data_IF_369717348457
#
_entry.id   IF_369717348457
#
_cell.length_a   1.000
_cell.length_b   1.000
_cell.length_c   1.000
_cell.angle_alpha   90.00
_cell.angle_beta   90.00
_cell.angle_gamma   90.00
#
_symmetry.space_group_name_H-M   'P 1'
#
loop_
_entity.id
_entity.type
_entity.pdbx_description
1 polymer ?
#
# COMPACT_ATOMS: atom_id res chain seq x y z
N UNK A 1 119.38 61.37 -42.84
CA UNK A 1 117.95 61.68 -42.28
C UNK A 1 118.35 63.13 -41.21
N UNK A 2 117.78 63.62 -41.48
CA UNK A 2 117.46 64.88 -40.56
C UNK A 2 116.18 65.94 -40.45
N UNK A 3 115.76 65.62 -39.38
CA UNK A 3 113.98 66.51 -39.13
C UNK A 3 113.40 65.48 -37.87
N UNK A 4 112.85 66.41 -36.96
CA UNK A 4 112.56 67.80 -36.78
C UNK A 4 112.17 67.74 -35.18
N UNK A 5 112.69 68.43 -34.25
CA UNK A 5 111.98 68.04 -32.74
C UNK A 5 111.39 69.45 -32.64
N UNK A 6 110.04 69.46 -32.06
CA UNK A 6 109.71 70.49 -31.01
C UNK A 6 108.58 69.68 -30.55
N UNK A 7 109.06 70.79 -29.11
CA UNK A 7 108.79 70.22 -27.40
C UNK A 7 107.27 70.96 -27.30
N UNK A 8 106.60 69.92 -26.05
CA UNK A 8 105.37 70.24 -24.78
C UNK A 8 105.21 71.52 -24.11
N UNK A 9 104.67 71.71 -23.40
CA UNK A 9 104.41 71.82 -21.81
C UNK A 9 103.24 72.00 -20.88
N UNK A 10 102.81 71.32 -20.42
CA UNK A 10 101.18 70.94 -19.34
C UNK A 10 100.56 72.35 -18.95
N UNK A 11 99.33 72.56 -18.92
CA UNK A 11 98.57 72.44 -17.48
C UNK A 11 96.56 72.21 -17.53
N UNK A 12 96.26 71.48 -16.64
CA UNK A 12 95.54 70.94 -16.00
C UNK A 12 94.05 71.26 -16.65
N UNK A 13 93.22 70.24 -16.84
CA UNK A 13 91.79 69.42 -16.78
C UNK A 13 91.08 69.99 -15.40
N UNK A 14 89.75 70.44 -15.53
CA UNK A 14 88.91 70.65 -14.70
C UNK A 14 87.90 71.03 -14.90
N UNK A 15 86.76 70.39 -14.78
CA UNK A 15 85.08 70.67 -15.82
C UNK A 15 84.66 68.94 -15.97
N UNK A 16 83.76 68.63 -14.76
CA UNK A 16 83.39 67.88 -15.31
C UNK A 16 81.35 68.06 -15.75
N UNK A 17 81.42 68.46 -16.88
CA UNK A 17 80.37 68.57 -18.01
C UNK A 17 79.56 67.32 -17.74
N UNK A 18 78.89 67.09 -16.56
CA UNK A 18 78.26 65.69 -16.80
C UNK A 18 77.26 66.41 -17.53
N UNK A 19 77.12 65.44 -18.57
CA UNK A 19 76.84 65.82 -19.94
C UNK A 19 75.16 65.53 -20.43
N UNK A 20 74.60 66.93 -20.84
CA UNK A 20 73.37 66.92 -20.89
C UNK A 20 73.05 65.59 -21.54
N UNK A 21 71.35 65.57 -20.55
CA UNK A 21 70.80 63.94 -21.15
C UNK A 21 70.51 64.65 -22.94
N UNK A 22 70.84 63.83 -23.98
CA UNK A 22 70.77 63.83 -25.47
C UNK A 22 69.57 64.40 -25.34
N UNK A 23 68.71 64.75 -26.65
CA UNK A 23 67.26 65.24 -27.02
C UNK A 23 66.53 63.47 -27.28
N UNK A 24 65.50 63.67 -26.40
CA UNK A 24 64.39 62.81 -26.75
C UNK A 24 64.69 62.44 -28.08
N UNK A 25 64.81 60.81 -28.31
CA UNK A 25 64.52 60.28 -29.73
C UNK A 25 63.25 60.61 -30.63
N UNK A 26 63.54 60.78 -31.66
CA UNK A 26 62.06 61.46 -32.43
C UNK A 26 60.79 59.76 -32.28
N UNK A 27 59.34 60.50 -32.34
CA UNK A 27 58.36 59.74 -32.27
C UNK A 27 58.56 58.20 -33.04
N UNK A 28 58.07 57.38 -32.81
CA UNK A 28 58.25 56.08 -33.89
C UNK A 28 56.76 56.46 -34.44
N UNK A 29 57.14 55.78 -35.75
CA UNK A 29 55.89 56.14 -36.76
C UNK A 29 54.86 54.68 -36.70
N UNK A 30 53.80 55.09 -36.63
CA UNK A 30 52.64 53.78 -36.16
C UNK A 30 52.43 52.91 -36.94
N UNK A 31 52.46 51.68 -37.09
CA UNK A 31 52.17 50.08 -37.77
C UNK A 31 50.30 50.19 -37.67
N UNK A 32 50.21 49.88 -38.95
CA UNK A 32 48.50 49.90 -39.85
C UNK A 32 48.07 48.54 -40.40
N UNK A 33 46.85 48.26 -40.35
CA UNK A 33 46.80 47.02 -40.80
C UNK A 33 45.52 47.30 -41.64
N UNK A 34 45.59 46.78 -42.91
CA UNK A 34 44.18 46.82 -43.93
C UNK A 34 43.86 45.73 -44.61
N UNK A 35 42.42 45.47 -44.02
CA UNK A 35 42.15 44.21 -45.05
C UNK A 35 40.98 44.38 -46.00
N UNK A 36 40.92 43.76 -47.21
CA UNK A 36 40.07 43.93 -47.80
C UNK A 36 39.81 42.67 -48.54
N UNK A 37 38.44 42.23 -49.05
CA UNK A 37 37.98 41.40 -49.40
C UNK A 37 38.17 40.47 -50.99
N UNK A 38 39.34 39.34 -51.03
CA UNK A 38 39.43 38.73 -51.97
C UNK A 38 38.23 37.74 -52.59
N UNK A 39 38.11 38.31 -53.78
CA UNK A 39 36.94 37.46 -54.51
C UNK A 39 37.44 36.11 -55.06
N UNK A 40 36.74 35.22 -55.07
CA UNK A 40 37.58 34.03 -56.12
C UNK A 40 38.39 34.07 -57.24
N UNK A 41 39.16 33.43 -57.46
CA UNK A 41 39.90 33.60 -58.37
C UNK A 41 41.70 32.76 -58.12
N UNK A 42 42.81 33.38 -58.85
CA UNK A 42 44.10 32.61 -59.17
C UNK A 42 44.55 32.95 -57.58
N UNK A 43 44.28 33.92 -56.65
CA UNK A 43 44.68 34.13 -55.29
C UNK A 43 44.10 33.05 -54.16
N UNK A 44 42.89 33.18 -54.49
CA UNK A 44 42.11 32.26 -53.44
C UNK A 44 40.93 31.81 -54.01
N UNK A 45 41.14 30.27 -54.02
CA UNK A 45 40.14 29.42 -55.44
C UNK A 45 38.37 29.84 -54.50
N UNK A 46 38.14 30.03 -53.16
CA UNK A 46 36.83 29.81 -52.87
C UNK A 46 36.33 31.29 -52.45
N UNK A 47 37.63 32.82 -52.58
CA UNK A 47 37.52 33.57 -52.02
C UNK A 47 38.34 34.12 -50.85
N UNK A 48 38.49 35.25 -50.35
CA UNK A 48 38.98 35.22 -48.96
C UNK A 48 39.36 36.51 -48.43
N UNK A 49 40.27 37.04 -47.87
CA UNK A 49 40.80 38.03 -47.11
C UNK A 49 42.12 38.66 -47.54
N UNK A 50 42.65 39.14 -47.90
CA UNK A 50 43.75 40.16 -48.14
C UNK A 50 44.10 40.97 -46.98
N UNK A 51 44.86 40.92 -46.31
CA UNK A 51 45.73 41.66 -45.08
C UNK A 51 46.97 42.19 -45.78
N UNK A 52 47.49 43.34 -45.38
CA UNK A 52 47.98 44.73 -46.19
C UNK A 52 48.38 45.47 -44.76
N UNK A 53 50.14 45.46 -44.54
CA UNK A 53 50.45 45.91 -43.12
C UNK A 53 51.19 47.04 -43.94
N UNK A 54 51.62 48.29 -43.02
CA UNK A 54 53.14 49.15 -43.48
C UNK A 54 53.24 50.01 -42.07
N UNK A 55 54.11 50.96 -42.68
CA UNK A 55 54.14 52.04 -41.84
C UNK A 55 53.11 53.02 -42.27
N UNK A 56 52.42 53.75 -41.56
CA UNK A 56 51.53 55.43 -41.25
C UNK A 56 53.09 56.69 -41.34
N UNK A 57 53.50 56.12 -42.47
CA UNK A 57 54.70 57.44 -42.39
C UNK A 57 54.30 59.06 -43.01
N UNK A 58 53.04 59.39 -43.39
CA UNK A 58 52.93 60.73 -43.51
C UNK A 58 51.70 60.89 -42.06
N UNK A 59 51.44 60.28 -41.01
CA UNK A 59 51.21 60.81 -39.69
C UNK A 59 49.65 60.67 -39.97
N UNK A 60 48.93 60.18 -40.93
CA UNK A 60 47.09 60.74 -41.26
C UNK A 60 46.52 59.66 -40.58
N UNK A 61 46.76 58.57 -40.25
CA UNK A 61 46.14 57.05 -39.64
C UNK A 61 45.57 56.41 -40.06
N UNK A 62 45.64 56.39 -41.40
CA UNK A 62 44.94 55.33 -42.69
C UNK A 62 46.65 54.79 -42.95
N UNK A 63 46.51 53.01 -43.91
CA UNK A 63 47.28 53.10 -44.45
C UNK A 63 46.91 53.15 -45.72
N UNK A 64 48.20 54.30 -46.39
CA UNK A 64 48.18 54.40 -47.65
C UNK A 64 48.99 53.36 -48.80
N UNK A 65 48.25 53.39 -49.68
CA UNK A 65 48.71 52.32 -50.88
C UNK A 65 50.74 52.56 -50.79
N UNK A 66 50.73 53.52 -51.04
CA UNK A 66 52.87 54.04 -51.18
C UNK A 66 53.17 53.41 -49.35
N UNK A 67 52.53 53.27 -48.30
CA UNK A 67 52.87 53.09 -47.39
C UNK A 67 52.50 51.14 -47.07
N UNK A 68 52.20 50.99 -48.00
CA UNK A 68 51.97 48.93 -47.55
C UNK A 68 53.20 48.66 -48.03
N UNK A 69 53.91 47.66 -47.14
CA UNK A 69 55.17 46.88 -47.14
C UNK A 69 55.34 45.55 -46.45
N UNK A 70 53.77 45.07 -46.76
CA UNK A 70 53.34 43.42 -46.06
C UNK A 70 52.20 43.07 -46.85
N UNK A 71 52.19 41.84 -47.57
CA UNK A 71 50.35 41.42 -47.93
C UNK A 71 50.46 39.94 -47.85
N UNK A 72 49.61 39.76 -47.50
CA UNK A 72 49.44 38.40 -46.93
C UNK A 72 47.90 37.94 -47.26
N UNK A 73 47.40 36.58 -47.90
CA UNK A 73 46.40 36.00 -48.15
C UNK A 73 45.51 35.41 -47.16
N UNK A 74 44.34 35.24 -46.68
CA UNK A 74 43.71 34.35 -45.91
C UNK A 74 42.57 33.73 -47.03
N UNK A 75 42.52 32.64 -47.39
CA UNK A 75 41.69 32.38 -48.61
C UNK A 75 40.71 30.99 -47.38
N UNK A 76 39.38 30.99 -47.82
CA UNK A 76 38.46 30.57 -47.54
C UNK A 76 38.51 29.10 -47.75
N UNK A 77 37.82 27.96 -46.96
CA UNK A 77 38.14 26.44 -47.21
C UNK A 77 36.93 26.02 -48.31
N UNK A 78 37.02 25.11 -48.91
CA UNK A 78 35.99 24.91 -49.94
C UNK A 78 35.06 24.36 -49.31
N UNK A 79 33.52 24.32 -49.64
CA UNK A 79 32.63 23.83 -48.87
C UNK A 79 32.45 22.07 -49.17
N UNK A 80 32.52 21.49 -47.62
CA UNK A 80 32.13 19.89 -47.61
C UNK A 80 31.26 19.50 -48.88
N UNK A 81 31.44 18.44 -49.29
CA UNK A 81 29.94 17.78 -50.17
C UNK A 81 29.30 17.58 -48.60
N UNK A 82 27.78 17.66 -49.01
CA UNK A 82 27.08 17.36 -48.61
C UNK A 82 26.57 15.55 -48.52
N UNK A 83 26.65 15.39 -47.48
CA UNK A 83 26.30 13.52 -47.07
C UNK A 83 25.30 13.04 -47.69
N UNK A 84 25.35 11.45 -48.33
CA UNK A 84 24.39 11.12 -48.91
C UNK A 84 22.97 10.96 -47.74
N UNK A 85 21.67 11.57 -48.57
CA UNK A 85 20.78 11.45 -47.72
C UNK A 85 20.38 10.04 -47.28
N UNK A 86 19.76 10.05 -45.75
CA UNK A 86 19.42 9.02 -45.36
C UNK A 86 18.63 8.13 -46.04
N UNK A 87 18.54 6.28 -46.08
CA UNK A 87 17.42 5.59 -46.62
C UNK A 87 16.24 6.03 -45.66
N UNK A 88 14.77 5.43 -46.45
CA UNK A 88 13.78 5.85 -45.91
C UNK A 88 13.15 4.82 -44.90
N UNK A 89 12.74 4.56 -43.23
CA UNK A 89 12.22 3.45 -43.20
C UNK A 89 11.29 3.39 -43.02
N UNK A 90 10.51 1.57 -43.80
CA UNK A 90 9.12 1.51 -43.99
C UNK A 90 9.01 0.23 -42.84
N UNK A 91 8.10 -0.01 -42.58
CA UNK A 91 6.89 -0.97 -41.86
C UNK A 91 5.60 -1.39 -42.87
N UNK A 92 5.92 -2.91 -42.74
CA UNK A 92 4.91 -3.89 -43.53
C UNK A 92 3.84 -4.61 -42.56
N UNK A 93 2.39 -4.65 -42.42
CA UNK A 93 1.65 -5.56 -41.37
C UNK A 93 1.58 -6.43 -42.47
N UNK A 94 1.41 -8.09 -41.65
CA UNK A 94 0.54 -9.20 -42.59
C UNK A 94 -0.11 -9.96 -41.96
N UNK A 95 -1.17 -10.13 -41.94
CA UNK A 95 -2.08 -11.45 -40.93
C UNK A 95 -1.50 -12.10 -41.03
N UNK A 96 -1.31 -12.88 -39.48
CA UNK A 96 -1.05 -14.82 -39.34
C UNK A 96 -2.78 -14.98 -39.00
N UNK A 97 -2.31 -16.31 -39.79
CA UNK A 97 -3.57 -17.14 -39.36
C UNK A 97 -3.33 -18.26 -38.51
N UNK A 98 -4.33 -18.78 -37.50
CA UNK A 98 -4.36 -19.46 -36.23
C UNK A 98 -3.55 -20.67 -36.71
N UNK A 99 -2.13 -20.65 -35.89
CA UNK A 99 -1.57 -22.22 -36.05
C UNK A 99 -0.67 -22.14 -34.87
N UNK A 100 1.14 -22.56 -35.16
CA UNK A 100 1.79 -22.83 -34.29
C UNK A 100 2.58 -21.68 -33.57
N UNK A 101 2.13 -20.43 -34.71
CA UNK A 101 3.19 -19.37 -34.45
C UNK A 101 2.48 -18.36 -33.43
N UNK A 102 0.50 -18.30 -33.97
CA UNK A 102 -0.54 -17.71 -33.28
C UNK A 102 -1.48 -18.62 -32.76
N UNK A 103 -1.91 -19.05 -31.35
CA UNK A 103 -3.40 -20.05 -31.26
C UNK A 103 -4.39 -19.53 -31.99
N UNK A 104 -4.41 -18.28 -31.90
CA UNK A 104 -5.62 -17.56 -32.19
C UNK A 104 -5.72 -16.32 -33.36
N UNK A 105 -4.26 -16.82 -34.49
CA UNK A 105 -3.87 -15.91 -35.26
C UNK A 105 -3.29 -14.36 -34.60
N UNK A 106 -2.82 -13.57 -35.59
CA UNK A 106 -2.13 -12.14 -35.14
C UNK A 106 -1.73 -11.45 -36.19
N UNK A 107 -0.66 -10.37 -36.18
CA UNK A 107 -0.35 -9.81 -36.74
C UNK A 107 1.23 -9.72 -36.46
N UNK A 108 1.75 -9.93 -38.19
CA UNK A 108 3.16 -9.82 -38.14
C UNK A 108 3.46 -8.49 -38.76
N UNK A 109 4.63 -7.95 -38.14
CA UNK A 109 4.83 -6.44 -38.22
C UNK A 109 6.53 -6.66 -38.98
N UNK A 110 6.58 -6.05 -40.01
CA UNK A 110 7.56 -6.18 -40.52
C UNK A 110 8.50 -4.90 -40.83
N UNK A 111 9.78 -4.84 -40.31
CA UNK A 111 10.70 -3.44 -40.54
C UNK A 111 11.67 -3.46 -41.50
N UNK A 112 11.90 -2.48 -42.03
CA UNK A 112 13.21 -2.49 -42.73
C UNK A 112 13.78 -0.93 -43.64
N UNK A 113 14.52 -0.67 -44.61
CA UNK A 113 15.22 0.63 -44.85
C UNK A 113 14.61 0.69 -46.50
N UNK A 114 13.38 0.97 -46.88
CA UNK A 114 13.69 1.38 -48.72
C UNK A 114 15.27 1.57 -48.96
N UNK A 115 15.85 0.35 -49.71
CA UNK A 115 17.04 0.70 -50.44
C UNK A 115 17.69 0.89 -52.16
N UNK A 116 15.79 0.50 -52.18
CA UNK A 116 15.88 1.09 -53.79
C UNK A 116 15.14 2.22 -54.30
N UNK A 117 14.54 2.70 -52.88
CA UNK A 117 13.46 3.81 -52.63
C UNK A 117 12.44 3.56 -54.00
N UNK A 118 11.87 2.73 -53.84
CA UNK A 118 10.67 2.67 -54.40
C UNK A 118 9.31 2.73 -53.45
N UNK A 119 9.57 3.21 -52.04
CA UNK A 119 8.32 3.52 -51.38
C UNK A 119 7.52 2.16 -51.04
N UNK A 120 8.47 0.97 -51.36
CA UNK A 120 7.57 -0.14 -50.62
C UNK A 120 8.86 -0.94 -49.63
N UNK A 121 8.07 -1.50 -48.90
CA UNK A 121 9.18 -2.37 -48.36
C UNK A 121 9.30 -4.02 -49.21
N UNK A 122 10.73 -4.22 -49.53
CA UNK A 122 10.73 -5.29 -50.43
C UNK A 122 10.84 -6.85 -49.71
N UNK A 123 10.74 -7.95 -49.84
CA UNK A 123 11.14 -9.23 -49.09
C UNK A 123 12.52 -9.29 -49.04
N UNK A 124 13.66 -8.66 -49.37
CA UNK A 124 15.10 -8.54 -49.23
C UNK A 124 15.22 -7.70 -48.77
N UNK A 125 14.31 -6.04 -48.33
CA UNK A 125 15.10 -5.26 -47.19
C UNK A 125 14.13 -5.29 -45.74
N UNK A 126 13.46 -6.51 -45.69
CA UNK A 126 13.19 -6.80 -44.08
C UNK A 126 14.42 -7.12 -43.62
N UNK A 127 14.60 -6.48 -42.47
CA UNK A 127 15.68 -6.53 -41.26
C UNK A 127 15.66 -7.17 -39.99
N UNK A 128 13.87 -6.27 -39.73
CA UNK A 128 13.19 -7.09 -38.28
C UNK A 128 12.10 -7.30 -38.51
N UNK A 129 11.49 -8.42 -37.99
CA UNK A 129 9.80 -9.47 -37.51
C UNK A 129 9.30 -9.06 -36.36
N UNK A 130 8.28 -8.59 -35.98
CA UNK A 130 7.94 -8.86 -34.71
C UNK A 130 6.47 -9.67 -34.79
N UNK A 131 5.86 -10.49 -33.79
CA UNK A 131 5.09 -10.90 -34.09
C UNK A 131 4.06 -10.78 -32.68
N UNK A 132 2.49 -10.14 -33.18
CA UNK A 132 1.85 -9.63 -31.91
C UNK A 132 0.29 -10.85 -32.46
N UNK A 133 0.64 -11.64 -31.51
CA UNK A 133 -0.48 -12.78 -31.46
C UNK A 133 -1.52 -11.80 -30.62
N UNK A 134 -3.36 -12.39 -31.19
CA UNK A 134 -4.60 -12.07 -30.37
C UNK A 134 -4.36 -13.10 -29.34
N UNK A 135 -4.90 -12.52 -28.01
CA UNK A 135 -5.23 -13.25 -26.93
C UNK A 135 -6.62 -14.04 -27.41
N UNK A 136 -6.32 -15.52 -27.01
CA UNK A 136 -7.74 -16.26 -26.78
C UNK A 136 -9.00 -15.29 -25.80
N UNK A 137 -9.97 -16.09 -26.05
CA UNK A 137 -10.92 -15.41 -25.33
C UNK A 137 -10.55 -16.07 -23.52
N UNK A 138 -10.21 -15.41 -22.38
CA UNK A 138 -10.03 -16.02 -21.64
C UNK A 138 -11.64 -16.61 -20.88
N UNK A 139 -11.18 -18.06 -20.10
CA UNK A 139 -12.28 -18.74 -19.30
C UNK A 139 -13.10 -17.67 -18.29
N UNK A 140 -14.69 -17.97 -18.28
CA UNK A 140 -14.81 -16.92 -17.22
C UNK A 140 -14.41 -18.14 -16.17
N UNK A 141 -13.97 -17.01 -15.08
CA UNK A 141 -14.47 -17.04 -13.34
C UNK A 141 -15.55 -16.93 -13.22
N UNK A 142 -16.07 -18.03 -12.64
CA UNK A 142 -17.88 -17.91 -11.60
C UNK A 142 -17.52 -18.56 -10.02
N UNK A 143 -18.61 -17.96 -9.75
CA UNK A 143 -19.20 -18.02 -8.12
C UNK A 143 -20.27 -18.92 -8.07
N UNK A 144 -20.15 -19.62 -7.38
CA UNK A 144 -21.46 -20.41 -6.99
C UNK A 144 -22.05 -20.41 -5.42
N UNK A 145 -23.06 -20.30 -4.57
CA UNK A 145 -22.92 -19.99 -3.31
C UNK A 145 -24.21 -20.90 -3.08
N UNK A 146 -23.82 -21.86 -2.18
CA UNK A 146 -25.34 -22.84 -1.92
C UNK A 146 -25.56 -22.71 -0.68
N UNK A 147 -26.23 -23.05 0.25
CA UNK A 147 -26.96 -23.85 1.60
C UNK A 147 -25.83 -24.62 1.63
N UNK A 148 -25.17 -24.23 3.56
CA UNK A 148 -24.12 -25.21 3.69
C UNK A 148 -25.40 -26.08 4.84
N UNK A 149 -25.68 -26.93 5.17
CA UNK A 149 -26.49 -27.46 6.20
C UNK A 149 -25.48 -27.73 8.01
N UNK A 150 -26.22 -28.13 8.70
CA UNK A 150 -25.45 -28.57 9.90
C UNK A 150 -24.39 -29.80 9.68
N UNK A 151 -23.51 -30.15 9.85
CA UNK A 151 -22.30 -30.94 9.68
C UNK A 151 -21.37 -30.58 10.05
N UNK A 152 -20.28 -31.27 9.02
CA UNK A 152 -19.06 -31.54 9.12
C UNK A 152 -18.35 -30.42 8.91
N UNK A 153 -18.55 -29.65 8.34
CA UNK A 153 -18.10 -28.34 7.70
C UNK A 153 -18.45 -27.27 8.60
N UNK A 154 -19.97 -26.99 8.44
CA UNK A 154 -20.38 -25.87 9.57
C UNK A 154 -21.51 -26.89 10.88
N UNK A 155 -20.81 -26.48 12.17
CA UNK A 155 -21.44 -26.93 13.17
C UNK A 155 -23.09 -26.68 13.44
N UNK A 156 -23.66 -25.08 12.54
CA UNK A 156 -24.72 -24.83 12.79
C UNK A 156 -25.34 -24.95 11.09
N UNK A 157 -25.39 -24.32 10.46
CA UNK A 157 -25.60 -23.81 8.46
C UNK A 157 -24.38 -22.65 8.36
N UNK A 158 -24.75 -22.73 7.20
CA UNK A 158 -23.60 -21.55 6.17
C UNK A 158 -23.88 -21.39 5.09
N UNK A 159 -22.76 -20.82 4.48
CA UNK A 159 -23.13 -20.76 3.43
C UNK A 159 -21.71 -21.74 2.10
N UNK A 160 -21.50 -22.31 1.56
CA UNK A 160 -20.38 -23.15 0.56
C UNK A 160 -20.46 -22.11 -0.69
N UNK A 161 -19.35 -21.09 -0.80
CA UNK A 161 -18.75 -20.42 -1.96
C UNK A 161 -17.59 -21.44 -2.72
N UNK A 162 -18.15 -21.88 -3.67
CA UNK A 162 -17.52 -22.81 -4.87
C UNK A 162 -17.08 -21.56 -5.93
N UNK A 163 -15.68 -22.14 -6.22
CA UNK A 163 -15.60 -20.83 -7.15
C UNK A 163 -14.81 -21.72 -8.52
N UNK A 164 -14.62 -21.48 -9.51
CA UNK A 164 -14.10 -22.45 -10.57
C UNK A 164 -13.89 -21.47 -11.81
N UNK A 165 -13.47 -22.50 -13.33
CA UNK A 165 -13.40 -21.65 -13.95
C UNK A 165 -15.03 -22.53 -15.14
N UNK A 166 -15.50 -21.65 -15.88
CA UNK A 166 -16.80 -22.10 -16.69
C UNK A 166 -15.78 -22.76 -18.37
N UNK A 167 -15.19 -24.08 -17.92
CA UNK A 167 -14.65 -25.04 -18.68
C UNK A 167 -15.50 -25.06 -20.26
N UNK A 168 -16.87 -25.19 -19.83
CA UNK A 168 -17.66 -25.97 -20.65
C UNK A 168 -18.38 -24.86 -21.85
N UNK A 169 -18.37 -23.36 -21.46
CA UNK A 169 -18.56 -21.49 -21.80
C UNK A 169 -20.62 -21.75 -21.94
N UNK A 170 -20.82 -22.40 -20.71
CA UNK A 170 -22.64 -22.77 -20.74
C UNK A 170 -23.07 -21.17 -19.68
N UNK A 171 -21.97 -20.82 -19.27
CA UNK A 171 -22.44 -19.69 -17.75
C UNK A 171 -22.90 -19.83 -16.33
N UNK A 172 -22.61 -21.37 -16.22
CA UNK A 172 -23.38 -21.54 -15.01
C UNK A 172 -22.11 -22.71 -14.37
N UNK A 173 -22.18 -22.22 -13.01
CA UNK A 173 -20.68 -23.12 -12.24
C UNK A 173 -20.87 -24.90 -12.37
N UNK A 174 -20.63 -25.46 -13.34
CA UNK A 174 -20.87 -26.94 -13.01
C UNK A 174 -20.06 -27.73 -11.74
N UNK A 175 -20.66 -28.76 -11.25
CA UNK A 175 -20.06 -29.21 -10.04
C UNK A 175 -18.31 -29.87 -10.57
N UNK A 176 -18.12 -30.32 -11.76
CA UNK A 176 -16.33 -30.66 -12.35
C UNK A 176 -15.79 -29.34 -12.73
N UNK A 177 -16.25 -28.49 -12.59
CA UNK A 177 -15.36 -26.85 -12.78
C UNK A 177 -15.12 -26.41 -11.53
N UNK A 178 -15.93 -26.90 -10.00
CA UNK A 178 -15.17 -26.31 -9.14
C UNK A 178 -13.99 -26.39 -8.68
N UNK A 179 -12.73 -25.73 -8.77
CA UNK A 179 -11.65 -25.76 -8.10
C UNK A 179 -11.38 -25.82 -6.65
N UNK A 180 -12.26 -24.93 -6.05
CA UNK A 180 -12.19 -24.52 -4.93
C UNK A 180 -13.79 -24.46 -4.11
N UNK A 181 -13.57 -24.62 -2.56
CA UNK A 181 -15.29 -24.43 -2.32
C UNK A 181 -14.47 -23.93 -0.73
N UNK A 182 -15.44 -22.94 0.09
CA UNK A 182 -14.93 -21.69 0.61
C UNK A 182 -16.13 -22.33 1.38
N UNK A 183 -16.31 -22.93 3.24
CA UNK A 183 -17.72 -22.53 4.07
C UNK A 183 -17.04 -21.44 5.31
N UNK A 184 -18.66 -20.80 4.77
CA UNK A 184 -18.88 -19.63 5.60
C UNK A 184 -20.07 -19.78 6.71
N UNK A 185 -19.54 -20.09 7.92
CA UNK A 185 -20.44 -20.60 8.87
C UNK A 185 -21.23 -19.76 9.68
N UNK A 186 -22.74 -19.71 9.95
CA UNK A 186 -23.23 -19.01 10.56
C UNK A 186 -22.95 -18.90 12.04
N UNK A 187 -23.50 -18.28 12.90
CA UNK A 187 -22.84 -18.55 14.33
C UNK A 187 -24.86 -18.82 14.89
N UNK A 188 -25.42 -19.00 16.10
CA UNK A 188 -26.68 -19.31 16.52
C UNK A 188 -26.72 -18.15 17.47
N UNK A 189 -26.96 -17.01 17.25
CA UNK A 189 -27.50 -16.12 18.04
C UNK A 189 -28.87 -16.53 18.75
N UNK A 190 -28.86 -16.55 19.89
CA UNK A 190 -29.73 -16.60 20.75
C UNK A 190 -29.76 -15.32 21.66
N UNK A 191 -29.99 -13.87 21.23
CA UNK A 191 -30.56 -13.04 22.36
C UNK A 191 -31.20 -13.68 22.93
N UNK A 192 -31.27 -13.80 24.38
CA UNK A 192 -32.15 -14.41 25.47
C UNK A 192 -32.32 -12.90 26.23
N UNK A 193 -32.55 -11.73 25.49
CA UNK A 193 -33.11 -10.27 25.81
C UNK A 193 -33.86 -10.57 26.86
N UNK A 194 -34.08 -11.42 28.29
CA UNK A 194 -35.25 -11.52 29.07
C UNK A 194 -36.35 -10.82 29.03
N UNK A 195 -37.28 -10.86 28.34
CA UNK A 195 -38.61 -10.01 27.59
C UNK A 195 -39.82 -10.48 28.77
N UNK A 196 -40.13 -9.21 29.00
CA UNK A 196 -40.71 -9.20 30.75
C UNK A 196 -40.88 -10.58 31.86
N UNK A 197 -41.53 -9.89 32.36
CA UNK A 197 -41.95 -10.50 34.00
C UNK A 197 -42.61 -11.82 33.60
N UNK A 198 -42.65 -12.99 32.53
CA UNK A 198 -43.48 -13.90 32.09
C UNK A 198 -42.77 -15.40 31.89
N UNK A 199 -41.85 -15.72 31.38
CA UNK A 199 -40.87 -16.28 31.08
C UNK A 199 -40.02 -16.94 32.07
N UNK A 200 -39.39 -16.30 33.06
CA UNK A 200 -38.53 -16.20 34.34
C UNK A 200 -39.22 -17.17 35.52
N UNK A 201 -39.44 -18.72 35.33
CA UNK A 201 -39.25 -19.22 36.57
C UNK A 201 -38.38 -19.17 38.13
N UNK A 202 -38.57 -18.43 38.96
CA UNK A 202 -38.21 -18.26 40.13
C UNK A 202 -38.74 -19.18 41.23
N UNK A 203 -37.71 -19.82 42.02
CA UNK A 203 -38.35 -21.27 42.76
C UNK A 203 -37.33 -20.92 44.08
N UNK A 204 -38.17 -21.57 45.56
CA UNK A 204 -37.57 -22.04 46.61
C UNK A 204 -38.03 -23.16 46.81
N UNK A 205 -37.26 -24.41 47.05
CA UNK A 205 -38.00 -25.51 47.12
C UNK A 205 -39.15 -25.63 47.77
N UNK A 206 -40.15 -25.89 47.17
CA UNK A 206 -41.58 -26.58 47.43
C UNK A 206 -42.74 -25.56 46.80
N UNK A 207 -42.07 -24.40 46.08
CA UNK A 207 -43.34 -23.85 45.18
C UNK A 207 -42.31 -22.37 43.85
N UNK A 208 -42.84 -23.24 42.67
CA UNK A 208 -42.16 -22.15 42.31
C UNK A 208 -43.87 -21.09 41.64
N UNK A 209 -43.60 -20.21 41.55
CA UNK A 209 -44.06 -19.06 41.99
C UNK A 209 -43.90 -17.92 40.63
N UNK A 210 -44.20 -17.67 39.16
CA UNK A 210 -43.92 -16.79 38.60
C UNK A 210 -43.91 -15.38 39.19
N UNK A 211 -43.00 -15.07 39.64
CA UNK A 211 -42.92 -13.35 40.16
C UNK A 211 -42.37 -12.47 39.33
N UNK A 212 -42.98 -11.64 38.72
CA UNK A 212 -43.30 -10.47 38.11
C UNK A 212 -42.04 -9.73 37.93
N UNK A 213 -41.17 -9.38 36.90
CA UNK A 213 -40.31 -8.69 36.89
C UNK A 213 -40.55 -6.82 37.70
N UNK A 214 -39.61 -6.63 38.55
CA UNK A 214 -40.18 -5.34 39.49
C UNK A 214 -40.19 -5.76 40.63
N UNK A 215 -40.49 -7.12 41.40
CA UNK A 215 -40.79 -7.28 42.67
C UNK A 215 -39.91 -8.47 43.53
N UNK A 216 -39.25 -9.26 42.83
CA UNK A 216 -38.28 -10.11 43.14
C UNK A 216 -37.07 -9.74 44.02
N UNK A 217 -36.82 -10.23 45.13
CA UNK A 217 -35.85 -10.20 46.30
C UNK A 217 -35.49 -11.72 46.56
N UNK A 218 -34.13 -12.06 45.49
CA UNK A 218 -33.91 -13.49 45.93
C UNK A 218 -32.77 -13.74 46.51
N UNK A 219 -32.86 -14.21 47.97
CA UNK A 219 -31.98 -14.98 48.83
C UNK A 219 -30.73 -15.73 48.33
N UNK A 220 -29.54 -15.66 48.90
CA UNK A 220 -28.79 -16.76 47.98
C UNK A 220 -28.63 -18.29 48.97
N UNK A 221 -30.51 -18.39 48.82
CA UNK A 221 -30.18 -19.91 49.90
C UNK A 221 -29.90 -21.15 48.16
N UNK A 222 -29.87 -22.37 48.45
CA UNK A 222 -28.86 -23.22 47.60
C UNK A 222 -30.54 -23.56 46.74
N UNK A 223 -31.75 -23.25 47.16
CA UNK A 223 -32.94 -23.25 46.36
C UNK A 223 -33.59 -22.53 45.98
N UNK A 224 -32.79 -21.12 45.57
CA UNK A 224 -32.85 -20.28 44.76
C UNK A 224 -32.28 -20.24 43.20
N UNK A 225 -33.07 -19.96 42.39
CA UNK A 225 -32.60 -20.31 40.86
C UNK A 225 -33.14 -19.50 40.02
N UNK A 226 -32.20 -18.96 38.90
CA UNK A 226 -33.12 -18.88 37.75
C UNK A 226 -33.14 -19.86 36.46
N UNK A 227 -34.47 -19.78 35.73
CA UNK A 227 -34.36 -20.74 34.80
C UNK A 227 -34.96 -20.98 33.20
N UNK A 228 -34.51 -20.27 32.61
CA UNK A 228 -35.20 -19.90 31.11
C UNK A 228 -35.26 -20.99 30.22
N UNK A 229 -36.13 -21.58 29.39
CA UNK A 229 -36.60 -21.79 28.41
C UNK A 229 -36.38 -21.83 27.24
N UNK A 230 -35.50 -22.40 26.14
CA UNK A 230 -35.40 -21.57 24.69
C UNK A 230 -35.79 -22.86 24.05
N UNK A 231 -36.06 -22.58 22.84
CA UNK A 231 -36.37 -23.24 21.46
C UNK A 231 -35.21 -23.53 20.85
N UNK A 232 -34.98 -24.82 20.09
CA UNK A 232 -33.63 -24.87 19.64
C UNK A 232 -34.18 -25.23 17.96
N UNK A 233 -34.92 -24.37 16.86
CA UNK A 233 -35.60 -24.70 16.14
C UNK A 233 -35.37 -25.51 14.97
N UNK A 234 -33.56 -25.80 15.01
CA UNK A 234 -33.14 -26.89 14.36
C UNK A 234 -31.64 -27.38 14.92
N UNK A 235 -31.92 -28.94 14.81
CA UNK A 235 -31.11 -29.71 15.86
C UNK A 235 -29.59 -29.40 15.78
N UNK A 236 -28.60 -29.26 16.44
CA UNK A 236 -27.25 -28.91 15.90
C UNK A 236 -26.19 -29.26 17.56
N UNK A 237 -25.13 -29.49 17.25
CA UNK A 237 -23.76 -29.63 18.05
C UNK A 237 -23.67 -28.30 18.34
N UNK A 238 -23.46 -27.98 19.90
CA UNK A 238 -22.70 -27.28 20.06
C UNK A 238 -21.63 -26.86 21.46
N UNK A 239 -20.38 -26.22 21.35
CA UNK A 239 -19.14 -26.76 21.88
C UNK A 239 -18.83 -25.23 22.75
N UNK A 240 -19.63 -24.09 22.43
CA UNK A 240 -18.90 -23.29 23.51
C UNK A 240 -20.33 -22.29 23.80
N UNK A 241 -20.30 -21.22 24.78
CA UNK A 241 -21.08 -20.73 25.26
C UNK A 241 -20.26 -19.39 25.45
N UNK A 242 -20.83 -18.10 24.77
CA UNK A 242 -20.47 -16.62 25.80
C UNK A 242 -21.32 -16.30 26.22
N UNK A 243 -21.27 -15.66 27.32
CA UNK A 243 -22.99 -15.57 27.74
C UNK A 243 -22.61 -13.45 28.80
N UNK A 244 -23.48 -12.79 28.72
CA UNK A 244 -23.27 -11.52 29.38
C UNK A 244 -24.67 -11.67 30.49
N UNK A 245 -24.60 -11.05 31.39
CA UNK A 245 -25.90 -11.20 32.94
C UNK A 245 -25.51 -9.70 33.52
N UNK A 246 -26.72 -9.38 33.50
CA UNK A 246 -26.70 -7.97 34.93
C UNK A 246 -27.34 -8.25 36.13
N UNK A 247 -26.76 -8.57 36.74
CA UNK A 247 -26.97 -8.67 38.67
C UNK A 247 -27.07 -7.47 39.70
N UNK A 248 -28.10 -7.30 40.14
CA UNK A 248 -28.15 -6.07 40.61
C UNK A 248 -27.87 -6.73 42.59
N UNK A 249 -27.16 -6.12 42.91
CA UNK A 249 -27.07 -7.00 44.82
C UNK A 249 -27.27 -5.69 45.81
N UNK A 250 -28.24 -5.78 46.21
CA UNK A 250 -28.77 -4.89 47.35
C UNK A 250 -28.83 -5.73 48.67
N UNK A 251 -27.86 -6.93 48.96
CA UNK A 251 -27.65 -7.71 50.11
C UNK A 251 -27.39 -6.61 51.41
N UNK A 252 -27.87 -6.77 52.49
CA UNK A 252 -27.62 -6.03 53.30
C UNK A 252 -27.09 -6.70 54.31
N UNK A 253 -26.06 -6.75 54.56
CA UNK A 253 -24.84 -8.10 55.25
C UNK A 253 -25.77 -8.19 56.75
N UNK A 254 -26.40 -6.80 57.51
CA UNK A 254 -26.69 -7.39 59.18
C UNK A 254 -27.71 -7.68 59.27
N UNK A 255 -28.42 -8.74 57.82
CA UNK A 255 -29.77 -9.61 57.83
C UNK A 255 -28.93 -10.98 57.60
N UNK A 256 -27.65 -11.13 57.77
CA UNK A 256 -27.32 -12.27 57.25
C UNK A 256 -26.98 -12.64 58.95
N UNK A 257 -27.91 -13.85 59.80
CA UNK A 257 -27.72 -14.63 60.71
C UNK A 257 -27.07 -15.85 60.78
N UNK A 258 -26.20 -15.56 61.25
CA UNK A 258 -24.29 -16.68 61.19
C UNK A 258 -23.22 -15.74 61.61
N UNK A 259 -22.06 -16.85 62.07
CA UNK A 259 -20.87 -16.13 62.19
C UNK A 259 -20.29 -16.08 61.25
N UNK A 260 -19.40 -15.15 60.77
CA UNK A 260 -19.05 -15.17 59.33
C UNK A 260 -18.06 -16.08 58.96
N UNK A 261 -17.70 -16.11 57.51
CA UNK A 261 -16.75 -17.26 56.99
C UNK A 261 -15.53 -17.25 57.99
N UNK A 262 -14.54 -17.49 57.52
CA UNK A 262 -13.54 -17.66 57.72
C UNK A 262 -12.81 -16.73 56.64
N UNK A 263 -12.63 -15.39 56.75
CA UNK A 263 -12.42 -14.48 55.73
C UNK A 263 -12.90 -13.29 55.77
N UNK A 264 -14.13 -13.17 56.34
CA UNK A 264 -15.38 -12.16 56.98
C UNK A 264 -16.69 -12.35 56.17
N UNK A 265 -17.21 -11.03 55.75
CA UNK A 265 -18.13 -10.53 55.07
C UNK A 265 -17.86 -10.58 53.53
N UNK A 266 -16.74 -10.42 52.97
CA UNK A 266 -16.25 -10.37 51.79
C UNK A 266 -16.30 -11.78 51.14
N UNK A 267 -17.54 -12.38 51.33
CA UNK A 267 -17.40 -14.10 50.78
C UNK A 267 -17.56 -13.82 49.15
N UNK A 268 -16.75 -14.41 48.68
CA UNK A 268 -17.11 -15.13 47.03
C UNK A 268 -18.26 -16.05 47.25
N UNK A 269 -18.95 -15.49 45.90
CA UNK A 269 -20.44 -16.19 45.72
C UNK A 269 -20.10 -17.29 44.88
N UNK A 270 -20.41 -18.13 44.69
CA UNK A 270 -20.28 -19.63 43.23
C UNK A 270 -21.45 -19.82 43.12
N UNK A 271 -21.72 -19.93 41.50
CA UNK A 271 -22.80 -19.98 40.89
C UNK A 271 -22.62 -20.75 40.12
N UNK A 272 -23.22 -21.87 39.60
CA UNK A 272 -23.65 -22.65 37.78
C UNK A 272 -24.19 -22.21 36.99
N UNK A 273 -23.66 -22.08 35.86
CA UNK A 273 -24.76 -22.11 34.72
C UNK A 273 -24.92 -23.78 34.14
N UNK A 274 -26.16 -24.48 34.29
CA UNK A 274 -26.50 -25.66 33.49
C UNK A 274 -27.44 -24.96 32.57
N UNK A 275 -27.18 -26.27 31.72
CA UNK A 275 -28.21 -26.59 30.78
C UNK A 275 -28.98 -27.85 30.68
N UNK A 276 -29.99 -28.15 30.59
CA UNK A 276 -30.98 -29.34 31.22
C UNK A 276 -30.23 -30.12 32.33
N UNK A 277 -29.77 -29.51 33.57
CA UNK A 277 -28.92 -29.95 34.81
C UNK A 277 -27.20 -30.60 34.02
N UNK A 278 -27.02 -30.60 33.03
CA UNK A 278 -25.65 -30.30 33.04
C UNK A 278 -24.78 -29.23 32.99
N UNK A 279 -23.98 -29.64 34.21
CA UNK A 279 -23.03 -28.09 34.53
C UNK A 279 -22.00 -27.71 33.22
N UNK A 280 -22.50 -26.49 32.31
CA UNK A 280 -21.35 -26.05 31.86
C UNK A 280 -20.17 -24.72 32.13
N UNK A 281 -20.22 -24.33 33.65
CA UNK A 281 -19.95 -23.53 34.04
C UNK A 281 -20.10 -22.92 35.41
N UNK A 282 -18.84 -22.79 35.81
CA UNK A 282 -18.75 -22.33 37.45
C UNK A 282 -18.32 -20.68 37.63
N UNK A 283 -18.88 -19.88 38.11
CA UNK A 283 -18.46 -19.07 38.18
C UNK A 283 -18.72 -17.70 39.92
N UNK A 284 -17.55 -16.85 39.84
CA UNK A 284 -17.50 -16.76 41.69
C UNK A 284 -17.72 -15.04 41.30
N UNK A 285 -18.29 -14.30 42.16
CA UNK A 285 -18.13 -12.30 42.60
C UNK A 285 -18.22 -12.68 43.93
N UNK A 286 -17.73 -11.54 44.21
CA UNK A 286 -17.36 -11.02 45.45
C UNK A 286 -18.88 -10.37 45.56
N UNK A 287 -19.42 -9.99 46.43
CA UNK A 287 -20.82 -9.40 47.04
C UNK A 287 -20.51 -8.56 48.55
N UNK A 288 -20.42 -7.65 48.21
CA UNK A 288 -20.38 -6.20 49.02
C UNK A 288 -21.05 -5.22 48.80
N UNK A 289 -21.98 -5.23 47.77
CA UNK A 289 -21.71 -4.18 46.51
C UNK A 289 -23.56 -3.05 46.82
N UNK A 290 -23.58 -2.41 48.53
CA UNK A 290 -24.97 -2.10 48.86
C UNK A 290 -25.70 -1.04 47.65
N UNK A 291 -26.87 -1.91 46.85
CA UNK A 291 -27.59 -1.80 45.80
C UNK A 291 -26.21 -0.91 44.20
N UNK A 292 -25.97 -1.85 43.63
CA UNK A 292 -24.94 -2.07 42.87
C UNK A 292 -25.58 -2.73 41.75
N UNK A 293 -25.77 -2.50 40.33
CA UNK A 293 -25.67 -3.54 39.13
C UNK A 293 -23.94 -4.12 38.73
N UNK A 294 -24.11 -5.29 39.01
CA UNK A 294 -22.68 -6.15 38.61
C UNK A 294 -23.05 -6.55 37.21
N UNK A 295 -22.18 -6.61 35.84
CA UNK A 295 -22.19 -7.17 34.72
C UNK A 295 -21.00 -8.54 35.07
N UNK A 296 -22.04 -9.45 34.75
CA UNK A 296 -20.79 -10.81 34.87
C UNK A 296 -20.92 -11.11 33.27
N UNK A 297 -19.48 -11.30 32.77
CA UNK A 297 -19.08 -11.57 31.03
C UNK A 297 -18.36 -12.69 31.28
N UNK A 298 -18.49 -13.39 30.32
CA UNK A 298 -17.65 -15.00 30.64
C UNK A 298 -17.85 -15.81 28.71
N UNK A 299 -16.64 -16.47 28.95
CA UNK A 299 -17.03 -17.31 27.49
C UNK A 299 -16.31 -18.93 27.87
N UNK A 300 -17.10 -19.98 27.41
CA UNK A 300 -16.54 -21.31 28.24
C UNK A 300 -16.60 -22.15 27.16
N UNK A 301 -16.08 -22.67 27.01
CA UNK A 301 -15.77 -24.19 25.79
C UNK A 301 -15.90 -25.46 26.71
N UNK A 302 -16.96 -26.54 26.19
CA UNK A 302 -17.21 -27.97 26.62
C UNK A 302 -17.22 -28.82 25.92
N UNK A 303 -17.42 -29.63 25.87
CA UNK A 303 -17.16 -31.02 25.16
C UNK A 303 -18.86 -31.09 24.17
N UNK A 304 -18.12 -31.19 22.75
CA UNK A 304 -19.80 -30.96 22.10
C UNK A 304 -21.21 -31.88 22.03
N UNK A 305 -22.29 -30.93 22.25
CA UNK A 305 -23.66 -31.73 22.76
C UNK A 305 -24.80 -31.33 21.50
N UNK A 306 -25.71 -32.37 21.89
CA UNK A 306 -26.53 -32.26 20.80
C UNK A 306 -27.48 -31.32 21.61
N UNK A 307 -28.27 -30.43 21.06
CA UNK A 307 -29.57 -29.36 20.90
C UNK A 307 -30.70 -29.65 20.08
N UNK A 308 -31.99 -29.73 20.55
CA UNK A 308 -33.12 -30.37 19.92
C UNK A 308 -34.36 -29.94 20.49
N UNK A 309 -35.20 -29.04 19.93
CA UNK A 309 -36.47 -29.14 20.26
C UNK A 309 -36.08 -28.61 21.64
N UNK A 310 -36.80 -28.08 22.69
CA UNK A 310 -36.85 -26.84 24.03
C UNK A 310 -35.86 -27.43 25.12
N UNK A 311 -35.19 -26.67 25.38
CA UNK A 311 -34.13 -26.62 26.12
C UNK A 311 -34.31 -25.57 27.59
N UNK A 312 -33.72 -25.52 28.65
CA UNK A 312 -33.59 -25.00 29.53
C UNK A 312 -31.81 -24.47 30.29
N UNK A 313 -31.72 -23.62 30.39
CA UNK A 313 -30.43 -22.43 30.85
C UNK A 313 -31.09 -22.83 32.27
N UNK A 314 -30.70 -23.51 33.16
CA UNK A 314 -30.47 -22.98 34.74
C UNK A 314 -29.70 -22.37 35.52
N UNK A 315 -29.50 -21.10 35.99
CA UNK A 315 -28.54 -20.53 36.85
C UNK A 315 -28.43 -20.41 38.41
N UNK A 316 -28.05 -21.23 39.21
CA UNK A 316 -27.85 -21.20 40.61
C UNK A 316 -26.97 -20.91 41.47
N UNK A 317 -27.13 -20.80 42.94
CA UNK A 317 -25.53 -20.73 43.72
C UNK A 317 -25.70 -22.03 44.18
N UNK A 318 -24.22 -22.24 44.42
CA UNK A 318 -23.05 -23.12 44.54
C UNK A 318 -23.45 -23.64 46.39
N UNK A 319 -23.01 -22.08 46.93
CA UNK A 319 -23.14 -22.12 48.18
C UNK A 319 -24.19 -21.17 49.22
N UNK A 320 -24.73 -21.48 50.49
CA UNK A 320 -25.71 -20.43 51.17
C UNK A 320 -24.58 -20.03 52.06
N UNK A 321 -25.23 -18.49 51.81
CA UNK A 321 -23.98 -17.41 52.43
C UNK A 321 -24.88 -17.21 53.57
N UNK A 322 -26.15 -16.75 53.51
CA UNK A 322 -26.81 -16.13 54.58
C UNK A 322 -28.36 -16.67 54.93
N UNK A 323 -28.44 -17.48 56.11
CA UNK A 323 -29.96 -18.09 56.21
C UNK A 323 -30.59 -16.96 56.88
N UNK A 324 -30.37 -15.56 56.93
CA UNK A 324 -31.53 -15.09 57.33
C UNK A 324 -32.11 -13.70 56.80
N UNK A 325 -30.97 -13.57 55.26
CA UNK A 325 -32.21 -12.74 53.69
C UNK A 325 -31.04 -10.64 53.63
N UNK A 326 -30.26 -11.75 52.27
CA UNK A 326 -29.52 -10.65 52.07
C UNK A 326 -30.46 -11.28 51.05
N UNK A 327 -30.65 -9.72 50.12
CA UNK A 327 -31.20 -10.42 48.51
C UNK A 327 -30.68 -9.51 47.43
N UNK A 328 -30.93 -10.00 46.07
CA UNK A 328 -30.21 -9.49 44.97
C UNK A 328 -31.59 -9.60 43.75
N UNK A 329 -31.37 -9.08 42.98
CA UNK A 329 -32.21 -8.47 42.18
C UNK A 329 -31.74 -9.04 40.68
N UNK A 330 -32.10 -9.62 39.39
CA UNK A 330 -31.57 -9.57 38.18
C UNK A 330 -32.56 -8.08 37.76
N UNK A 331 -31.67 -7.50 37.11
CA UNK A 331 -32.02 -6.57 36.51
C UNK A 331 -32.65 -5.94 34.95
N UNK A 332 -31.49 -6.84 34.16
CA UNK A 332 -31.95 -6.60 32.76
C UNK A 332 -30.98 -7.63 31.99
N UNK A 333 -31.28 -8.09 30.55
CA UNK A 333 -31.12 -9.23 29.98
C UNK A 333 -30.07 -9.82 29.85
N UNK A 334 -30.02 -11.65 29.36
CA UNK A 334 -28.63 -12.26 29.84
C UNK A 334 -28.45 -12.39 28.58
N UNK A 335 -27.42 -12.24 27.16
CA UNK A 335 -27.32 -12.97 26.38
C UNK A 335 -26.52 -14.23 26.50
N UNK A 336 -27.38 -15.19 25.66
CA UNK A 336 -26.24 -16.12 25.06
C UNK A 336 -26.05 -16.86 23.96
N UNK A 337 -24.81 -16.42 23.75
CA UNK A 337 -23.90 -17.24 22.38
C UNK A 337 -23.53 -18.85 22.65
N UNK A 338 -24.53 -18.99 21.70
CA UNK A 338 -24.31 -20.83 21.51
C UNK A 338 -23.02 -20.85 20.13
N UNK A 339 -22.15 -21.62 19.66
CA UNK A 339 -21.51 -22.00 18.61
C UNK A 339 -21.13 -22.98 18.70
N UNK A 340 -20.85 -24.12 17.60
CA UNK A 340 -20.40 -25.40 17.45
C UNK A 340 -19.71 -25.02 16.19
#
# INVERSE_FOLDING_TARGET
MRCVCLALFLSACGGDGSGVQGPEGADGLNSLIRTERVEPGAECAAGGVRVLSGLDANADGELGPDEVSGESFVCAGEGGEQGPGGQTPLIRTEDVAPGEDCAAGGVRVLSGLDANANAELDPDEVSAESLVCTGVEGLNSLIRTEEEPAGENCGYRGSAVSVGLDTNADGELGDDEIQETIYVCDTLFTDLAFPSPETLTYGSAGWAVPISAGQSRSFYALDHFLRHYFTVPTPHFVSSLSYRLEVYDDTYMSNCDGTAPAGGFDAVRDFEITIDGVRIHTFSFEGDHQGQTLTLEGSVDFEPFWLEDEHFVHIGPLDEVCVGGGTYRWETGGRFVFSG
#
